data_IF_243466730513
#
_entry.id   IF_243466730513
#
_cell.length_a   1.000
_cell.length_b   1.000
_cell.length_c   1.000
_cell.angle_alpha   90.00
_cell.angle_beta   90.00
_cell.angle_gamma   90.00
#
_symmetry.space_group_name_H-M   'P 1'
#
loop_
_entity.id
_entity.type
_entity.pdbx_description
1 polymer ?
#
# COMPACT_ATOMS: atom_id res chain seq x y z
N UNK A 1 -38.10 0.83 -26.39
CA UNK A 1 -36.62 0.85 -26.61
C UNK A 1 -36.30 2.56 -25.57
N UNK A 2 -37.01 3.01 -24.51
CA UNK A 2 -36.66 4.09 -23.47
C UNK A 2 -36.31 3.73 -22.46
N UNK A 3 -36.33 2.10 -22.03
CA UNK A 3 -35.59 1.44 -20.76
C UNK A 3 -34.06 1.38 -20.40
N UNK A 4 -33.18 1.47 -21.53
CA UNK A 4 -31.92 1.24 -21.86
C UNK A 4 -30.92 3.06 -21.16
N UNK A 5 -31.44 3.64 -21.28
CA UNK A 5 -31.06 4.91 -21.80
C UNK A 5 -30.58 5.35 -19.85
N UNK A 6 -31.44 4.83 -19.27
CA UNK A 6 -31.63 5.77 -17.75
C UNK A 6 -30.41 4.72 -16.85
N UNK A 7 -30.12 3.48 -17.60
CA UNK A 7 -29.51 2.39 -16.76
C UNK A 7 -28.16 2.77 -16.86
N UNK A 8 -27.77 3.32 -18.18
CA UNK A 8 -26.30 3.75 -18.36
C UNK A 8 -25.94 5.15 -17.65
N UNK A 9 -26.88 6.13 -17.68
CA UNK A 9 -26.70 7.10 -16.55
C UNK A 9 -26.18 7.28 -15.59
N UNK A 10 -26.86 6.19 -15.26
CA UNK A 10 -26.84 5.93 -13.11
C UNK A 10 -25.68 5.09 -13.07
N UNK A 11 -25.08 4.40 -13.67
CA UNK A 11 -23.70 3.05 -13.87
C UNK A 11 -22.46 4.48 -13.86
N UNK A 12 -22.63 5.51 -14.60
CA UNK A 12 -21.84 6.39 -14.78
C UNK A 12 -21.31 7.38 -13.77
N UNK A 13 -23.02 7.69 -13.47
CA UNK A 13 -22.53 8.49 -11.49
C UNK A 13 -21.48 8.02 -10.79
N UNK A 14 -22.19 6.60 -10.43
CA UNK A 14 -21.75 5.27 -9.60
C UNK A 14 -20.17 5.02 -9.93
N UNK A 15 -19.71 5.08 -11.15
CA UNK A 15 -17.63 4.97 -11.70
C UNK A 15 -17.50 6.27 -11.17
N UNK A 16 -17.83 7.28 -11.38
CA UNK A 16 -17.09 8.49 -10.96
C UNK A 16 -17.06 9.01 -8.78
N UNK A 17 -17.83 8.16 -8.15
CA UNK A 17 -18.18 8.10 -6.63
C UNK A 17 -17.56 7.02 -6.31
N UNK A 18 -16.81 6.31 -6.73
CA UNK A 18 -16.36 4.99 -6.75
C UNK A 18 -14.51 5.83 -6.68
N UNK A 19 -14.19 6.77 -7.55
CA UNK A 19 -13.05 6.57 -8.31
C UNK A 19 -12.38 8.04 -7.13
N UNK A 20 -13.41 8.94 -6.61
CA UNK A 20 -13.42 9.92 -5.84
C UNK A 20 -12.65 9.28 -4.45
N UNK A 21 -14.07 8.53 -4.23
CA UNK A 21 -13.76 8.09 -2.82
C UNK A 21 -12.61 6.95 -2.96
N UNK A 22 -11.99 6.53 -3.69
CA UNK A 22 -10.79 5.65 -3.92
C UNK A 22 -9.98 6.33 -3.91
N UNK A 23 -9.43 7.32 -4.46
CA UNK A 23 -8.57 8.67 -4.36
C UNK A 23 -8.50 9.22 -3.07
N UNK A 24 -9.40 9.52 -1.98
CA UNK A 24 -9.71 10.02 -1.09
C UNK A 24 -8.44 9.10 0.03
N UNK A 25 -8.82 7.39 -0.20
CA UNK A 25 -8.60 6.25 0.45
C UNK A 25 -7.23 5.81 0.26
N UNK A 26 -6.58 6.22 -0.44
CA UNK A 26 -5.35 6.34 -1.05
C UNK A 26 -3.88 7.10 -0.46
N UNK A 27 -4.70 8.60 -0.52
CA UNK A 27 -4.34 9.95 0.35
C UNK A 27 -3.57 9.23 1.61
N UNK A 28 -4.58 8.64 2.11
CA UNK A 28 -4.63 8.28 3.64
C UNK A 28 -3.49 7.00 3.71
N UNK A 29 -3.75 5.90 2.78
CA UNK A 29 -2.63 4.48 2.95
C UNK A 29 -2.43 4.46 1.22
N UNK A 30 -1.26 4.42 1.06
CA UNK A 30 -1.25 3.50 -0.60
C UNK A 30 -1.65 2.79 -0.64
N UNK A 31 -2.65 2.00 -1.74
CA UNK A 31 -3.27 0.51 -1.75
C UNK A 31 -4.45 0.82 -1.93
N UNK A 32 -4.60 1.27 -0.68
CA UNK A 32 -6.41 1.41 -0.21
C UNK A 32 -7.44 1.62 -0.88
N UNK A 33 -7.47 2.28 -2.41
CA UNK A 33 -8.73 3.23 -3.18
C UNK A 33 -8.70 2.03 -4.20
N UNK A 34 -7.45 1.22 -4.37
CA UNK A 34 -7.12 0.15 -5.33
C UNK A 34 -8.24 -0.99 -4.65
N UNK A 35 -7.79 -1.38 -3.67
CA UNK A 35 -8.64 -2.65 -2.61
C UNK A 35 -9.65 -2.01 -2.80
N UNK A 36 -10.12 -0.73 -2.57
CA UNK A 36 -11.86 -0.51 -2.64
C UNK A 36 -12.41 -0.66 -3.55
N UNK A 37 -11.59 -0.66 -4.73
CA UNK A 37 -11.73 -0.40 -6.26
C UNK A 37 -11.75 -2.09 -6.69
N UNK A 38 -11.76 -3.09 -6.00
CA UNK A 38 -11.37 -4.26 -6.10
C UNK A 38 -10.19 -4.89 -6.91
N UNK A 39 -9.19 -3.64 -6.96
CA UNK A 39 -8.09 -4.29 -7.63
C UNK A 39 -6.75 -4.73 -6.67
N UNK A 40 -7.49 -5.91 -6.08
CA UNK A 40 -6.82 -6.75 -5.07
C UNK A 40 -4.92 -6.71 -5.47
N UNK A 41 -4.69 -7.16 -6.31
CA UNK A 41 -3.42 -7.26 -6.89
C UNK A 41 -2.36 -5.98 -6.67
N UNK A 42 -3.09 -4.88 -7.80
CA UNK A 42 -2.04 -3.54 -7.58
C UNK A 42 -2.54 -2.55 -6.44
N UNK A 43 -3.20 -3.08 -5.44
CA UNK A 43 -3.22 -2.85 -3.89
C UNK A 43 -2.37 -3.10 -3.22
N UNK A 44 -2.27 -4.67 -3.10
CA UNK A 44 -1.32 -5.33 -2.41
C UNK A 44 0.15 -4.69 -2.38
N UNK A 45 0.30 -4.50 -3.91
CA UNK A 45 2.07 -4.30 -4.62
C UNK A 45 2.40 -2.64 -4.32
N UNK A 46 1.24 -2.25 -4.25
CA UNK A 46 1.74 -0.84 -3.57
C UNK A 46 1.81 -0.27 -1.94
N UNK A 47 0.64 -1.50 -1.36
CA UNK A 47 0.78 -1.31 0.16
C UNK A 47 2.72 -2.11 0.54
N UNK A 48 2.56 -2.59 0.27
CA UNK A 48 3.87 -3.24 0.40
C UNK A 48 5.44 -2.42 -0.28
N UNK A 49 5.09 -2.02 -1.88
CA UNK A 49 6.18 -1.13 -1.69
C UNK A 49 6.08 0.02 -0.81
N UNK A 50 4.89 0.70 0.20
CA UNK A 50 5.08 1.65 1.01
C UNK A 50 5.48 0.94 2.23
N UNK A 51 5.15 -0.50 2.87
CA UNK A 51 5.88 -0.73 3.85
C UNK A 51 6.94 -1.10 3.53
N UNK A 52 7.73 -1.57 3.12
CA UNK A 52 8.99 -2.05 2.69
C UNK A 52 9.87 -0.67 2.22
N UNK A 53 9.24 0.91 2.10
CA UNK A 53 10.05 1.81 1.95
C UNK A 53 9.99 2.58 3.27
N UNK A 54 8.56 2.46 4.24
CA UNK A 54 8.84 2.90 5.58
C UNK A 54 9.37 1.98 6.58
N UNK A 55 9.89 1.21 6.84
CA UNK A 55 10.39 0.26 7.53
C UNK A 55 12.12 0.63 7.04
N UNK A 56 12.14 0.94 6.12
CA UNK A 56 13.59 1.12 5.38
C UNK A 56 13.93 2.77 5.60
N UNK A 57 12.85 3.82 5.83
CA UNK A 57 13.37 5.17 6.04
C UNK A 57 13.44 5.03 8.16
N UNK A 58 12.51 4.60 8.69
CA UNK A 58 12.95 4.12 9.79
C UNK A 58 14.40 3.60 10.20
N UNK A 59 14.57 2.66 9.31
CA UNK A 59 15.74 1.60 10.00
C UNK A 59 16.96 2.39 9.74
N UNK A 60 16.91 3.05 8.44
CA UNK A 60 18.19 3.99 8.26
C UNK A 60 18.19 5.59 8.85
N UNK A 61 17.07 6.00 9.43
CA UNK A 61 17.08 7.11 10.53
C UNK A 61 17.69 6.55 11.45
N UNK A 62 17.63 5.44 12.27
CA UNK A 62 18.81 4.97 13.29
C UNK A 62 20.34 4.95 13.23
N UNK A 63 20.45 4.02 11.76
CA UNK A 63 21.74 4.30 11.13
C UNK A 63 22.62 5.54 11.42
N UNK A 64 21.44 6.76 10.67
CA UNK A 64 21.95 8.19 10.26
C UNK A 64 22.43 8.81 11.67
N UNK A 65 21.64 8.45 12.84
CA UNK A 65 22.03 8.50 14.50
C UNK A 65 23.25 8.61 14.80
N UNK A 66 23.13 7.03 14.72
CA UNK A 66 24.55 6.29 15.22
C UNK A 66 25.52 6.85 14.40
N UNK A 67 25.61 7.02 13.28
CA UNK A 67 26.55 7.07 12.42
C UNK A 67 27.11 9.28 12.68
N UNK A 68 26.21 9.54 13.04
CA UNK A 68 26.70 11.01 13.36
C UNK A 68 27.15 11.26 14.34
N UNK A 69 26.13 10.49 15.72
CA UNK A 69 27.02 10.92 17.04
C UNK A 69 28.38 10.24 17.17
N UNK A 70 29.51 8.70 16.67
CA UNK A 70 30.23 8.14 16.07
C UNK A 70 31.58 9.58 15.50
N UNK A 71 31.20 10.06 14.50
CA UNK A 71 31.16 10.82 13.82
C UNK A 71 31.95 12.35 14.73
N UNK A 72 30.42 12.89 15.45
CA UNK A 72 30.57 14.00 16.14
C UNK A 72 31.49 13.49 17.38
N UNK A 73 31.89 12.27 18.05
CA UNK A 73 32.67 12.21 18.64
C UNK A 73 34.01 11.96 18.62
N UNK A 74 34.54 11.67 17.50
CA UNK A 74 36.00 11.19 17.29
C UNK A 74 36.80 12.55 17.08
N UNK A 75 37.94 12.09 17.80
CA UNK A 75 38.92 13.84 17.74
C UNK A 75 39.92 13.55 17.13
N UNK A 76 40.21 12.06 16.90
CA UNK A 76 41.24 11.70 15.73
C UNK A 76 40.71 11.91 13.96
N UNK A 77 40.98 13.35 13.60
CA UNK A 77 41.25 13.83 12.31
C UNK A 77 41.00 12.44 10.96
N UNK A 78 41.94 11.50 10.73
CA UNK A 78 41.70 10.68 9.57
C UNK A 78 40.80 9.61 10.08
N UNK A 79 40.32 9.28 11.41
CA UNK A 79 38.94 8.39 11.81
C UNK A 79 37.65 9.16 11.35
N UNK A 80 37.52 10.56 11.46
CA UNK A 80 36.61 11.04 11.28
C UNK A 80 36.07 11.52 10.01
N UNK A 81 36.88 11.30 9.11
CA UNK A 81 37.06 11.47 7.39
C UNK A 81 36.00 10.28 7.07
N UNK A 82 36.70 8.54 7.66
CA UNK A 82 36.25 7.38 7.14
C UNK A 82 34.63 7.42 8.12
N UNK A 83 34.27 8.18 9.00
CA UNK A 83 33.30 7.82 10.06
C UNK A 83 32.28 9.14 9.35
N UNK A 84 32.62 10.20 8.94
CA UNK A 84 32.04 11.17 7.72
C UNK A 84 31.28 10.87 6.71
N UNK A 85 32.61 9.90 5.88
CA UNK A 85 31.65 9.08 5.23
C UNK A 85 30.62 8.04 5.02
N UNK A 86 31.06 7.12 6.16
CA UNK A 86 29.48 6.08 6.45
C UNK A 86 28.45 6.96 6.72
N UNK A 87 28.25 8.13 7.54
CA UNK A 87 27.32 8.96 7.76
C UNK A 87 26.75 9.29 6.54
N UNK A 88 27.21 10.02 5.51
CA UNK A 88 27.07 10.48 4.35
C UNK A 88 26.63 9.49 3.59
N UNK A 89 26.82 7.98 3.77
CA UNK A 89 26.20 6.61 3.07
C UNK A 89 25.14 6.78 3.52
N UNK A 90 24.89 6.60 4.75
CA UNK A 90 23.20 5.81 5.73
C UNK A 90 22.28 7.62 5.62
N UNK A 91 23.04 8.72 5.35
CA UNK A 91 21.94 9.74 5.12
C UNK A 91 21.25 9.91 3.44
N UNK A 92 22.24 9.01 1.92
CA UNK A 92 21.45 9.24 1.00
C UNK A 92 20.50 8.08 1.26
N UNK A 93 20.78 6.93 1.91
CA UNK A 93 20.38 6.04 1.78
C UNK A 93 18.82 6.08 2.23
N UNK A 94 18.79 6.89 3.54
CA UNK A 94 17.63 7.59 4.30
C UNK A 94 16.97 8.28 3.26
N UNK A 95 17.67 9.44 2.71
CA UNK A 95 16.46 9.81 1.42
C UNK A 95 15.80 9.24 0.56
N UNK A 96 16.59 8.33 -0.36
CA UNK A 96 16.56 7.48 -1.19
C UNK A 96 15.33 6.79 -1.00
N UNK A 97 14.69 6.18 1.08
CA UNK A 97 13.92 5.47 1.25
C UNK A 97 12.26 6.42 1.25
N UNK A 98 12.73 7.69 1.51
CA UNK A 98 12.06 8.75 1.57
C UNK A 98 11.46 9.28 0.31
N UNK A 99 12.11 9.45 -0.69
CA UNK A 99 11.72 9.81 -1.74
C UNK A 99 10.77 8.59 -2.58
N UNK A 100 11.33 7.46 -2.53
CA UNK A 100 10.74 6.15 -2.61
C UNK A 100 9.36 6.11 -2.29
N UNK A 101 9.09 6.30 -0.68
CA UNK A 101 8.08 6.64 -0.10
C UNK A 101 6.64 7.47 -0.49
N UNK A 102 7.34 8.74 -0.94
CA UNK A 102 6.37 9.76 -1.71
C UNK A 102 6.39 9.42 -3.56
N UNK A 103 7.04 8.63 -4.14
CA UNK A 103 6.82 8.37 -4.87
C UNK A 103 5.29 7.10 -4.91
N UNK A 104 5.69 6.03 -4.45
CA UNK A 104 4.50 5.39 -4.23
C UNK A 104 3.58 6.04 -3.64
N UNK A 105 3.50 6.69 -2.96
CA UNK A 105 2.39 7.81 -2.21
C UNK A 105 1.36 8.34 -3.40
N UNK A 106 2.45 9.24 -4.39
CA UNK A 106 1.70 10.08 -5.27
C UNK A 106 1.64 8.76 -6.28
N UNK A 107 2.10 7.71 -7.11
CA UNK A 107 1.31 7.14 -7.92
C UNK A 107 0.53 6.83 -7.08
N UNK A 108 0.23 6.05 -6.13
CA UNK A 108 -1.29 5.24 -5.21
C UNK A 108 -2.35 6.03 -5.96
N UNK A 109 -1.64 7.51 -5.26
CA UNK A 109 -3.29 8.57 -5.21
C UNK A 109 -3.90 8.25 -7.03
N UNK A 110 -2.63 8.87 -7.32
CA UNK A 110 -3.06 9.08 -9.03
C UNK A 110 -3.69 8.16 -9.28
N UNK A 111 -2.92 6.38 -9.31
CA UNK A 111 -3.71 5.31 -9.58
C UNK A 111 -4.98 5.47 -9.18
N UNK A 112 -5.09 5.90 -8.28
CA UNK A 112 -6.71 5.79 -7.16
C UNK A 112 -7.44 6.53 -8.50
N UNK A 113 -7.18 7.85 -8.87
CA UNK A 113 -8.05 8.77 -9.20
C UNK A 113 -8.27 8.29 -10.82
N UNK A 114 -7.27 7.84 -11.29
CA UNK A 114 -7.20 7.17 -12.86
C UNK A 114 -7.84 5.81 -13.47
N UNK A 115 -7.37 4.87 -12.07
CA UNK A 115 -7.82 3.71 -13.23
C UNK A 115 -9.64 3.35 -12.46
N UNK A 116 -10.81 2.83 -13.67
CA UNK A 116 -11.72 2.82 -13.77
C UNK A 116 -11.52 1.24 -12.70
N UNK A 117 -13.08 1.28 -12.28
CA UNK A 117 -12.88 0.01 -11.48
C UNK A 117 -12.85 -1.26 -12.17
N UNK A 118 -13.28 -2.44 -11.87
CA UNK A 118 -13.20 -3.66 -13.21
C UNK A 118 -14.61 -3.67 -13.30
N UNK A 119 -14.28 -4.05 -14.49
CA UNK A 119 -15.38 -4.08 -15.51
C UNK A 119 -16.99 -5.75 -15.24
N UNK A 120 -15.73 -6.19 -14.42
CA UNK A 120 -16.54 -7.90 -14.76
C UNK A 120 -16.65 -8.57 -13.19
N UNK A 121 -15.90 -7.67 -11.87
CA UNK A 121 -16.17 -8.21 -11.23
C UNK A 121 -17.12 -7.42 -9.74
N UNK A 122 -18.32 -7.86 -10.01
CA UNK A 122 -19.60 -7.43 -9.38
C UNK A 122 -18.76 -7.53 -7.68
N UNK A 123 -18.77 -6.10 -6.93
CA UNK A 123 -18.16 -6.04 -6.05
C UNK A 123 -18.77 -6.51 -4.71
N UNK A 124 -18.61 -8.04 -4.78
CA UNK A 124 -19.02 -8.82 -3.61
C UNK A 124 -17.28 -8.84 -2.45
N UNK A 125 -16.71 -8.03 -3.15
CA UNK A 125 -15.03 -7.50 -1.93
C UNK A 125 -15.92 -6.98 -0.55
N UNK A 126 -16.70 -7.86 -0.14
CA UNK A 126 -17.08 -8.26 1.40
C UNK A 126 -15.94 -9.83 1.81
N UNK A 127 -15.26 -9.26 2.33
CA UNK A 127 -14.02 -10.62 3.20
C UNK A 127 -15.25 -11.07 4.25
N UNK A 128 -15.89 -11.75 3.46
CA UNK A 128 -16.83 -12.76 4.11
C UNK A 128 -15.54 -13.56 5.04
N UNK A 129 -15.39 -13.31 6.10
CA UNK A 129 -14.81 -14.43 7.15
C UNK A 129 -16.23 -15.28 7.03
N UNK A 130 -16.75 -15.78 6.18
CA UNK A 130 -17.85 -17.20 6.14
C UNK A 130 -17.01 -18.34 7.46
N UNK A 131 -17.11 -18.60 8.37
CA UNK A 131 -17.57 -20.17 9.24
C UNK A 131 -18.48 -20.64 8.39
N UNK A 132 -18.45 -21.09 7.20
CA UNK A 132 -19.30 -22.29 6.99
C UNK A 132 -18.95 -23.68 7.69
N UNK A 133 -20.00 -23.79 8.92
CA UNK A 133 -19.86 -25.42 9.08
C UNK A 133 -19.92 -26.23 7.90
N UNK A 134 -18.71 -27.23 7.15
CA UNK A 134 -18.77 -27.94 6.67
C UNK A 134 -19.63 -28.95 7.68
N UNK A 135 -20.74 -29.46 7.37
CA UNK A 135 -21.47 -30.24 7.76
C UNK A 135 -20.72 -31.94 7.37
N UNK A 136 -19.68 -32.63 7.72
CA UNK A 136 -18.92 -33.49 6.94
C UNK A 136 -20.05 -34.68 7.76
N UNK A 137 -20.37 -36.23 6.54
CA UNK A 137 -21.15 -36.88 6.45
C UNK A 137 -20.52 -37.91 7.68
N UNK A 138 -19.63 -37.43 8.46
CA UNK A 138 -19.22 -38.16 9.79
C UNK A 138 -19.11 -37.87 10.91
N UNK A 139 -19.92 -36.56 10.96
CA UNK A 139 -20.17 -35.55 12.34
C UNK A 139 -18.99 -35.69 12.86
N UNK A 140 -18.14 -35.02 12.41
CA UNK A 140 -17.15 -34.12 12.83
C UNK A 140 -16.82 -32.80 12.30
N UNK A 141 -17.21 -31.97 13.01
CA UNK A 141 -17.09 -30.34 12.49
C UNK A 141 -15.73 -30.14 12.32
N UNK A 142 -15.73 -29.76 11.02
CA UNK A 142 -14.21 -29.29 10.39
C UNK A 142 -13.99 -28.16 9.88
N UNK A 143 -13.18 -27.25 10.40
CA UNK A 143 -13.30 -25.49 10.37
C UNK A 143 -12.13 -25.30 9.27
N UNK A 144 -12.58 -25.18 7.94
CA UNK A 144 -11.63 -24.98 7.34
C UNK A 144 -11.35 -23.25 6.65
N UNK A 145 -10.52 -22.71 6.90
CA UNK A 145 -10.11 -21.43 6.37
C UNK A 145 -10.33 -21.49 4.82
N UNK A 146 -11.41 -21.05 4.00
CA UNK A 146 -11.69 -20.69 2.98
C UNK A 146 -11.40 -19.51 2.77
N UNK A 147 -10.23 -19.25 2.02
CA UNK A 147 -9.45 -18.36 1.36
C UNK A 147 -10.17 -17.91 -0.10
N UNK A 148 -11.13 -17.44 -0.52
CA UNK A 148 -11.42 -17.23 -1.77
C UNK A 148 -10.88 -15.92 -1.74
N UNK A 149 -9.97 -15.46 -3.10
CA UNK A 149 -9.64 -14.74 -3.82
C UNK A 149 -10.49 -14.27 -5.01
#
# INVERSE_FOLDING_TARGET
MKRLKGSREAANVDYYRLRIEGGWRSLLLPGLGQLHKGHVQRGIVLMSAAGVSTVGLVASQFAVQEAGDRYRGSDDPDLAADLYDKYLRTWRLRNGFGIALAAVWIGSALDAFLSPPPLNETPEVGVRIGLLPIVGEEGGTRIQLLLRW
#
